data_IF_674285392113
#
_entry.id   IF_674285392113
#
_cell.length_a   1.000
_cell.length_b   1.000
_cell.length_c   1.000
_cell.angle_alpha   90.00
_cell.angle_beta   90.00
_cell.angle_gamma   90.00
#
_symmetry.space_group_name_H-M   'P 1'
#
loop_
_entity.id
_entity.type
_entity.pdbx_description
1 polymer ?
#
# COMPACT_ATOMS: atom_id res chain seq x y z
N UNK A 1 19.82 -12.68 7.60
CA UNK A 1 19.09 -13.91 8.16
C UNK A 1 17.66 -13.34 8.76
N UNK A 2 16.52 -14.07 8.67
CA UNK A 2 15.16 -13.51 9.50
C UNK A 2 15.72 -14.69 10.30
N UNK A 3 15.98 -14.87 11.50
CA UNK A 3 15.81 -15.23 12.64
C UNK A 3 14.89 -15.81 13.68
N UNK A 4 14.40 -16.36 14.04
CA UNK A 4 13.60 -15.84 15.48
C UNK A 4 14.37 -16.06 16.72
N UNK A 5 15.26 -15.44 17.38
CA UNK A 5 16.32 -15.71 18.47
C UNK A 5 15.52 -16.29 19.72
N UNK A 6 14.14 -16.12 19.97
CA UNK A 6 13.22 -16.59 21.06
C UNK A 6 12.91 -18.36 20.82
N UNK A 7 13.54 -18.45 19.79
CA UNK A 7 12.76 -20.31 19.45
C UNK A 7 14.52 -21.42 19.17
N UNK A 8 14.04 -22.20 19.92
CA UNK A 8 15.27 -23.22 19.86
C UNK A 8 14.98 -23.36 18.63
N UNK A 9 16.80 -23.41 18.23
CA UNK A 9 17.89 -23.70 17.34
C UNK A 9 17.26 -24.55 15.90
N UNK A 10 16.14 -25.77 16.08
CA UNK A 10 15.65 -26.66 15.34
C UNK A 10 14.69 -25.85 14.53
N UNK A 11 14.23 -24.81 15.16
CA UNK A 11 12.59 -23.80 14.80
C UNK A 11 13.05 -22.39 14.53
N UNK A 12 14.46 -21.85 14.56
CA UNK A 12 14.54 -20.66 14.71
C UNK A 12 14.34 -20.09 12.80
N UNK A 13 14.39 -21.03 11.84
CA UNK A 13 14.38 -20.99 10.68
C UNK A 13 12.48 -21.10 10.24
N UNK A 14 12.09 -20.12 9.82
CA UNK A 14 10.97 -20.06 9.58
C UNK A 14 10.51 -21.07 8.63
N UNK A 15 11.50 -21.30 7.27
CA UNK A 15 10.64 -21.99 6.18
C UNK A 15 11.22 -23.29 6.92
N UNK A 16 12.35 -23.91 7.41
CA UNK A 16 12.31 -24.97 8.11
C UNK A 16 11.68 -25.45 8.88
N UNK A 17 11.32 -24.59 10.20
CA UNK A 17 10.00 -24.93 10.78
C UNK A 17 8.62 -25.32 10.18
N UNK A 18 8.26 -25.10 9.32
CA UNK A 18 6.74 -24.72 8.35
C UNK A 18 7.12 -26.13 8.13
N UNK A 19 7.82 -27.19 7.26
CA UNK A 19 7.99 -27.77 6.54
C UNK A 19 7.58 -29.07 7.21
N UNK A 20 7.86 -28.44 8.91
CA UNK A 20 7.57 -29.95 9.72
C UNK A 20 6.10 -29.63 10.38
N UNK A 21 5.78 -28.97 10.12
CA UNK A 21 4.22 -28.02 10.64
C UNK A 21 3.06 -28.70 9.58
N UNK A 22 3.71 -28.10 8.15
CA UNK A 22 2.57 -27.46 6.77
C UNK A 22 1.50 -29.15 6.86
N UNK A 23 2.21 -30.68 7.07
CA UNK A 23 1.70 -31.65 7.04
C UNK A 23 1.07 -32.23 8.07
N UNK A 24 0.92 -31.65 9.16
CA UNK A 24 -0.13 -31.87 9.85
C UNK A 24 -1.17 -30.38 9.97
N UNK A 25 -2.50 -30.87 9.89
CA UNK A 25 -3.79 -30.11 10.13
C UNK A 25 -3.95 -29.63 11.26
N UNK A 26 -3.70 -30.10 12.60
CA UNK A 26 -3.82 -29.43 13.54
C UNK A 26 -2.58 -28.27 14.46
N UNK A 27 -1.59 -28.83 13.86
CA UNK A 27 -0.09 -28.02 13.99
C UNK A 27 -0.31 -26.36 12.91
N UNK A 28 -0.84 -27.18 11.90
CA UNK A 28 -0.91 -26.04 10.91
C UNK A 28 -1.65 -25.25 11.54
N UNK A 29 -3.54 -25.43 11.90
CA UNK A 29 -4.08 -24.10 12.37
C UNK A 29 -3.54 -23.92 13.59
N UNK A 30 -2.59 -24.58 14.89
CA UNK A 30 -2.30 -24.15 15.73
C UNK A 30 -1.39 -22.91 15.47
N UNK A 31 -0.65 -23.00 14.38
CA UNK A 31 0.44 -22.36 13.83
C UNK A 31 0.02 -20.43 13.21
N UNK A 32 -0.85 -20.63 12.76
CA UNK A 32 -1.87 -19.80 11.82
C UNK A 32 -2.09 -18.18 13.04
N UNK A 33 -2.06 -17.13 12.52
CA UNK A 33 -1.90 -15.75 13.83
C UNK A 33 -3.12 -16.07 13.87
N UNK A 34 -3.36 -15.76 15.89
CA UNK A 34 -4.51 -16.14 16.04
C UNK A 34 -5.27 -14.02 15.90
N UNK A 35 -4.95 -13.62 15.46
CA UNK A 35 -5.18 -11.99 15.20
C UNK A 35 -5.93 -12.25 13.95
N UNK A 36 -5.98 -13.32 13.34
CA UNK A 36 -6.67 -13.58 11.78
C UNK A 36 -8.47 -14.19 11.90
N UNK A 37 -8.71 -14.71 13.01
CA UNK A 37 -9.41 -15.18 13.63
C UNK A 37 -10.34 -16.34 12.66
N UNK A 38 -9.46 -16.96 12.57
CA UNK A 38 -9.54 -17.88 11.03
C UNK A 38 -11.08 -19.07 11.64
N UNK A 39 -11.63 -19.12 10.67
CA UNK A 39 -13.37 -20.28 11.58
C UNK A 39 -12.50 -20.95 10.94
N UNK A 40 -13.67 -22.31 10.89
CA UNK A 40 -13.51 -23.51 10.45
C UNK A 40 -13.78 -23.48 8.66
N UNK A 41 -14.72 -22.95 8.45
CA UNK A 41 -14.63 -23.02 7.08
C UNK A 41 -13.99 -22.19 6.41
N UNK A 42 -12.48 -21.71 7.10
CA UNK A 42 -11.41 -20.65 5.97
C UNK A 42 -11.03 -21.48 6.34
N UNK A 43 -10.31 -22.53 6.67
CA UNK A 43 -9.28 -23.61 6.94
C UNK A 43 -8.96 -24.20 5.44
N UNK A 44 -10.01 -24.54 4.68
CA UNK A 44 -9.35 -24.81 3.41
C UNK A 44 -8.64 -24.01 2.67
N UNK A 45 -8.47 -22.61 2.58
CA UNK A 45 -8.24 -21.33 2.26
C UNK A 45 -6.68 -21.51 2.65
N UNK A 46 -7.09 -21.80 3.98
CA UNK A 46 -5.13 -21.68 4.92
C UNK A 46 -4.62 -22.87 4.04
N UNK A 47 -4.92 -24.03 4.14
CA UNK A 47 -4.39 -25.56 3.70
C UNK A 47 -3.70 -24.95 1.91
N UNK A 48 -4.63 -24.36 1.26
CA UNK A 48 -4.17 -24.05 -0.30
C UNK A 48 -3.07 -23.01 0.00
N UNK A 49 -3.13 -22.07 0.88
CA UNK A 49 -2.38 -21.01 0.73
C UNK A 49 -0.76 -21.93 1.66
N UNK A 50 -1.01 -22.86 2.51
CA UNK A 50 0.09 -23.63 2.80
C UNK A 50 0.94 -24.48 1.83
N UNK A 51 -0.04 -25.16 1.09
CA UNK A 51 0.60 -26.00 0.06
C UNK A 51 1.62 -25.16 -1.18
N UNK A 52 0.51 -24.24 -1.55
CA UNK A 52 1.76 -23.17 -1.83
C UNK A 52 3.10 -22.99 -1.62
N UNK A 53 2.70 -22.29 -0.12
CA UNK A 53 4.26 -21.92 0.71
C UNK A 53 5.03 -23.21 0.82
N UNK A 54 4.68 -23.95 0.69
CA UNK A 54 5.60 -25.54 0.54
C UNK A 54 6.34 -25.49 -0.65
N UNK A 55 5.24 -25.34 -2.00
CA UNK A 55 6.28 -25.44 -3.32
C UNK A 55 7.34 -24.54 -3.50
N UNK A 56 6.74 -23.11 -3.00
CA UNK A 56 7.26 -21.83 -3.46
C UNK A 56 8.88 -21.82 -2.38
N UNK A 57 9.06 -22.63 -0.95
CA UNK A 57 9.73 -22.81 -0.13
C UNK A 57 10.44 -24.05 -0.85
N UNK A 58 10.43 -24.66 -1.51
CA UNK A 58 10.93 -25.73 -1.71
C UNK A 58 13.05 -25.33 -2.07
N UNK A 59 13.65 -26.65 -1.33
CA UNK A 59 14.83 -26.65 -1.70
C UNK A 59 15.60 -26.28 -2.80
N UNK A 60 15.04 -27.54 -3.86
CA UNK A 60 15.58 -27.55 -5.01
C UNK A 60 14.62 -26.54 -5.90
N UNK A 61 15.58 -25.70 -6.37
CA UNK A 61 14.73 -24.52 -7.46
C UNK A 61 13.76 -25.36 -8.73
N UNK A 62 13.85 -26.16 -9.07
CA UNK A 62 13.40 -26.68 -10.39
C UNK A 62 11.71 -27.57 -9.83
N UNK A 63 11.62 -27.52 -8.67
CA UNK A 63 10.38 -27.93 -8.15
C UNK A 63 9.35 -26.66 -7.55
N UNK A 64 10.18 -25.54 -7.58
CA UNK A 64 9.04 -24.29 -7.01
C UNK A 64 8.80 -23.34 -8.18
N UNK A 65 7.31 -23.33 -7.79
CA UNK A 65 6.23 -23.18 -9.55
C UNK A 65 6.90 -21.61 -9.91
N UNK A 66 6.60 -21.26 -11.35
CA UNK A 66 6.22 -20.18 -11.85
C UNK A 66 5.33 -18.98 -11.21
N UNK A 67 5.91 -17.74 -11.15
CA UNK A 67 5.04 -16.84 -10.68
C UNK A 67 3.90 -16.71 -10.32
N UNK A 68 3.56 -17.15 -12.50
CA UNK A 68 2.32 -16.79 -12.88
C UNK A 68 1.64 -18.07 -12.28
N UNK A 69 2.31 -19.21 -12.16
CA UNK A 69 1.14 -20.07 -11.39
C UNK A 69 0.64 -19.35 -9.45
N UNK A 70 1.59 -19.22 -9.02
CA UNK A 70 1.56 -18.55 -7.84
C UNK A 70 0.66 -17.40 -8.01
N UNK A 71 0.38 -16.53 -8.79
CA UNK A 71 -0.28 -15.27 -8.56
C UNK A 71 -1.75 -16.27 -9.30
N UNK A 72 -2.13 -16.83 -10.00
CA UNK A 72 -3.17 -17.47 -10.22
C UNK A 72 -4.17 -18.47 -9.44
N UNK A 73 -3.34 -19.13 -8.37
CA UNK A 73 -3.82 -20.00 -7.42
C UNK A 73 -3.97 -18.62 -6.49
N UNK A 74 -3.54 -17.88 -5.82
CA UNK A 74 -3.97 -16.63 -5.15
C UNK A 74 -5.24 -15.92 -5.43
N UNK A 75 -4.85 -15.56 -6.94
CA UNK A 75 -5.78 -14.41 -7.13
C UNK A 75 -7.35 -14.36 -6.50
N UNK A 76 -7.67 -15.65 -7.57
CA UNK A 76 -9.37 -16.07 -6.99
C UNK A 76 -9.71 -15.83 -5.01
N UNK A 77 -8.38 -16.26 -4.25
CA UNK A 77 -8.99 -16.53 -2.88
C UNK A 77 -8.45 -14.76 -1.94
N UNK A 78 -8.20 -13.63 -2.99
CA UNK A 78 -8.30 -12.10 -2.39
C UNK A 78 -9.21 -11.50 -2.97
N UNK A 79 -9.42 -10.36 -2.34
CA UNK A 79 -10.73 -9.63 -2.42
C UNK A 79 -9.80 -8.39 -3.36
N UNK A 80 -10.66 -7.73 -4.76
CA UNK A 80 -9.83 -6.94 -5.48
C UNK A 80 -9.54 -5.65 -4.71
N UNK A 81 -8.12 -5.71 -4.43
CA UNK A 81 -7.72 -4.02 -4.35
C UNK A 81 -8.55 -3.12 -4.53
N UNK A 82 -8.84 -2.13 -3.73
CA UNK A 82 -9.75 -1.11 -4.12
C UNK A 82 -8.90 -0.08 -3.35
N UNK A 83 -8.19 1.11 -4.34
CA UNK A 83 -7.74 2.26 -3.86
C UNK A 83 -8.39 2.89 -3.12
N UNK A 84 -7.94 3.63 -1.75
CA UNK A 84 -8.88 4.49 -1.49
C UNK A 84 -9.72 5.90 -1.96
N UNK A 85 -10.72 5.67 -1.50
CA UNK A 85 -11.54 7.21 -2.64
C UNK A 85 -11.77 7.61 -1.53
N UNK A 86 -10.72 8.78 -1.70
CA UNK A 86 -10.83 10.31 -1.09
C UNK A 86 -11.57 11.63 -1.26
N UNK A 87 -12.50 10.99 -1.57
CA UNK A 87 -13.69 12.01 -1.72
C UNK A 87 -13.99 12.53 -0.73
N UNK A 88 -13.40 12.31 0.47
CA UNK A 88 -13.59 13.53 1.52
C UNK A 88 -12.53 14.61 1.85
N UNK A 89 -11.32 14.91 0.93
CA UNK A 89 -10.75 16.19 1.48
C UNK A 89 -11.89 17.13 0.90
N UNK A 90 -12.20 18.11 1.48
CA UNK A 90 -12.97 19.05 1.18
C UNK A 90 -11.73 19.95 0.43
N UNK A 91 -12.05 19.78 -1.13
CA UNK A 91 -10.97 20.44 -2.27
C UNK A 91 -10.84 21.79 -1.46
N UNK A 92 -10.04 22.46 -0.58
CA UNK A 92 -10.33 24.05 -0.73
C UNK A 92 -9.20 24.49 -1.51
N UNK A 93 -9.88 23.96 -2.99
CA UNK A 93 -9.40 24.82 -3.71
C UNK A 93 -10.06 25.50 -4.70
N UNK A 94 -10.03 26.66 -5.66
CA UNK A 94 -11.00 27.74 -6.31
C UNK A 94 -11.69 27.52 -6.96
N UNK A 95 -12.66 27.70 -6.69
CA UNK A 95 -14.36 27.30 -7.31
C UNK A 95 -14.53 28.12 -8.08
N UNK A 96 -13.97 26.96 -9.91
CA UNK A 96 -14.02 27.53 -11.40
C UNK A 96 -15.66 28.20 -11.73
N UNK A 97 -16.59 27.53 -10.97
CA UNK A 97 -17.67 28.07 -11.12
C UNK A 97 -18.24 29.75 -11.04
N UNK A 98 -17.35 30.56 -10.30
CA UNK A 98 -17.51 31.87 -10.62
C UNK A 98 -17.02 32.40 -12.01
N UNK A 99 -17.89 33.20 -12.01
CA UNK A 99 -16.79 34.19 -13.67
C UNK A 99 -15.79 34.99 -13.08
N UNK A 100 -14.88 35.25 -13.68
CA UNK A 100 -13.60 35.36 -13.34
C UNK A 100 -13.50 36.84 -12.65
N UNK A 101 -14.53 37.62 -12.99
CA UNK A 101 -14.69 39.20 -12.73
C UNK A 101 -14.73 39.12 -11.30
N UNK A 102 -15.42 38.29 -10.64
CA UNK A 102 -15.69 37.80 -9.00
C UNK A 102 -14.32 37.53 -8.47
N UNK A 103 -14.06 36.42 -9.00
CA UNK A 103 -12.63 36.10 -8.12
C UNK A 103 -11.67 36.99 -8.57
N UNK A 104 -11.60 38.06 -9.41
CA UNK A 104 -10.11 38.91 -9.66
C UNK A 104 -11.06 40.24 -8.36
N UNK A 105 -12.02 40.43 -7.78
CA UNK A 105 -12.59 41.08 -6.93
C UNK A 105 -12.13 40.86 -5.59
N UNK A 106 -12.53 39.02 -5.41
CA UNK A 106 -12.03 38.64 -4.21
C UNK A 106 -10.43 38.56 -3.67
N UNK A 107 -9.88 38.10 -5.01
CA UNK A 107 -8.11 38.45 -4.68
C UNK A 107 -8.15 40.43 -4.89
N UNK A 108 -8.31 41.26 -5.20
CA UNK A 108 -8.29 42.65 -4.60
C UNK A 108 -9.03 43.00 -3.23
N UNK A 109 -9.41 42.56 -2.90
CA UNK A 109 -10.00 42.55 -1.60
C UNK A 109 -9.51 41.87 -0.37
N UNK A 110 -9.10 40.83 -0.82
CA UNK A 110 -8.03 40.08 0.28
C UNK A 110 -6.63 40.70 0.43
N UNK A 111 -6.00 41.48 -0.31
CA UNK A 111 -5.02 41.91 -0.28
C UNK A 111 -4.84 43.14 0.22
N UNK A 112 -6.22 43.80 0.15
CA UNK A 112 -6.42 45.24 0.98
C UNK A 112 -6.76 45.06 2.58
N UNK A 113 -6.65 44.07 3.24
CA UNK A 113 -7.46 43.81 4.53
C UNK A 113 -6.50 43.20 5.82
N UNK A 114 -5.03 43.02 5.14
CA UNK A 114 -4.07 42.92 6.90
C UNK A 114 -3.10 43.09 6.38
N UNK A 115 -2.41 44.43 6.47
CA UNK A 115 -1.10 44.96 6.77
C UNK A 115 -0.90 45.00 8.14
N UNK A 116 -0.90 44.34 9.65
CA UNK A 116 -0.26 44.29 10.44
C UNK A 116 -0.13 42.94 11.17
N UNK A 117 1.17 42.24 10.41
CA UNK A 117 2.45 41.87 11.53
C UNK A 117 3.22 41.12 10.76
N UNK A 118 4.64 41.03 10.77
CA UNK A 118 6.10 40.97 11.20
C UNK A 118 6.68 40.99 9.29
N UNK A 119 7.43 41.59 9.17
CA UNK A 119 8.75 41.37 8.02
C UNK A 119 9.24 40.21 8.81
N UNK A 120 9.99 38.90 7.63
CA UNK A 120 10.76 38.64 7.10
C UNK A 120 10.77 37.26 6.34
N UNK A 121 11.18 37.63 4.95
CA UNK A 121 11.82 36.81 4.24
C UNK A 121 11.11 35.59 3.38
N UNK A 122 10.56 35.70 2.34
CA UNK A 122 10.50 35.32 0.61
C UNK A 122 9.80 35.36 -0.10
N UNK A 123 10.24 36.01 -1.11
CA UNK A 123 9.19 36.26 -2.30
C UNK A 123 8.44 35.13 -3.29
N UNK A 124 7.58 34.49 -2.47
CA UNK A 124 7.28 33.08 -3.64
C UNK A 124 5.82 33.36 -3.08
N UNK A 125 5.23 34.68 -2.96
CA UNK A 125 3.60 34.40 -2.84
C UNK A 125 2.63 34.67 -3.76
N UNK A 126 3.41 34.95 -5.19
CA UNK A 126 2.63 35.63 -6.83
C UNK A 126 2.32 34.25 -7.23
N UNK A 127 2.60 33.27 -6.93
CA UNK A 127 1.92 31.43 -8.42
C UNK A 127 0.89 31.00 -7.54
N UNK A 128 0.13 31.05 -7.89
CA UNK A 128 -1.21 30.13 -7.72
C UNK A 128 -1.03 28.93 -7.24
N UNK A 129 -1.08 28.13 -6.27
CA UNK A 129 -1.14 26.92 -6.29
C UNK A 129 -1.37 26.15 -7.67
N UNK A 130 -0.26 24.95 -8.14
CA UNK A 130 -0.11 24.37 -9.23
C UNK A 130 -1.02 23.48 -9.01
N UNK A 131 -1.91 23.31 -10.15
CA UNK A 131 -2.79 22.49 -10.49
C UNK A 131 -2.15 20.79 -10.34
N UNK A 132 -2.86 20.02 -9.63
CA UNK A 132 -2.10 18.96 -9.17
C UNK A 132 -2.26 18.31 -10.63
N UNK A 133 -0.97 17.24 -10.92
CA UNK A 133 -0.50 16.88 -12.16
C UNK A 133 0.27 17.59 -13.49
N UNK A 134 0.28 19.22 -13.54
CA UNK A 134 0.80 20.00 -14.26
C UNK A 134 2.59 19.52 -14.41
N UNK A 135 3.52 19.05 -13.40
CA UNK A 135 5.04 18.93 -13.81
C UNK A 135 5.80 17.42 -13.51
N UNK A 136 4.46 16.65 -13.51
CA UNK A 136 4.95 14.82 -13.25
C UNK A 136 4.89 14.18 -14.33
N UNK A 137 4.21 14.56 -15.45
CA UNK A 137 4.50 14.31 -16.51
C UNK A 137 6.02 14.24 -17.69
N UNK A 138 6.96 15.34 -17.48
CA UNK A 138 8.13 15.41 -17.97
C UNK A 138 9.38 15.59 -17.20
N UNK A 139 9.74 14.34 -17.12
CA UNK A 139 11.84 14.65 -16.37
C UNK A 139 12.32 14.56 -17.57
N UNK A 140 13.37 15.08 -17.99
CA UNK A 140 14.28 15.68 -19.12
C UNK A 140 14.74 13.94 -19.29
N UNK A 141 14.63 13.09 -18.65
CA UNK A 141 15.46 11.48 -18.84
C UNK A 141 14.42 11.03 -20.20
N UNK A 142 13.20 11.09 -20.20
CA UNK A 142 12.08 10.79 -21.04
C UNK A 142 12.53 10.88 -22.70
N UNK A 143 13.93 11.83 -22.67
CA UNK A 143 14.03 12.16 -24.39
C UNK A 143 15.55 11.53 -24.87
N UNK A 144 15.80 10.39 -24.33
CA UNK A 144 17.00 10.10 -25.06
C UNK A 144 17.25 8.42 -25.06
#
# INVERSE_FOLDING_TARGET
>A
MALDEDRPEESQYLASWFWHVKSDKEKLMAAVDPALDIKEEMFDIVSIIAELAGHCTAREPNQRPDMSHVVNVLGPLVEKWKPFDDETEEYSGIDYSLPLNQMVKDWQETEGKDLSYVDLQDSKSSIPARPTGFAESFTSVDGR
#
